data_IF_968749847727
#
_entry.id   IF_968749847727
#
_cell.length_a   1.000
_cell.length_b   1.000
_cell.length_c   1.000
_cell.angle_alpha   90.00
_cell.angle_beta   90.00
_cell.angle_gamma   90.00
#
_symmetry.space_group_name_H-M   'P 1'
#
loop_
_entity.id
_entity.type
_entity.pdbx_description
1 polymer ?
#
# COMPACT_ATOMS: atom_id res chain seq x y z
N UNK A 1 -0.44 4.03 5.29
CA UNK A 1 -1.72 3.12 4.54
C UNK A 1 -2.75 3.98 4.26
N UNK A 2 -3.32 4.56 3.71
CA UNK A 2 -4.21 4.98 3.13
C UNK A 2 -5.47 4.69 2.19
N UNK A 3 -6.58 5.02 2.34
CA UNK A 3 -7.78 4.22 1.51
C UNK A 3 -8.27 5.62 0.25
N UNK A 4 -8.03 5.35 -0.94
CA UNK A 4 -8.29 6.64 -1.74
C UNK A 4 -9.95 5.58 -2.57
N UNK A 5 -10.41 6.16 -3.13
CA UNK A 5 -11.68 5.60 -3.89
C UNK A 5 -11.99 5.29 -5.05
N UNK A 6 -10.38 6.44 -6.42
CA UNK A 6 -9.75 5.69 -7.13
C UNK A 6 -8.56 5.88 -7.49
N UNK A 7 -7.27 4.96 -8.82
CA UNK A 7 -6.55 5.14 -8.91
C UNK A 7 -6.12 6.86 -9.02
N UNK A 8 -7.08 7.13 -9.63
CA UNK A 8 -6.64 8.99 -9.85
C UNK A 8 -6.69 9.63 -8.43
N UNK A 9 -7.72 8.95 -7.25
CA UNK A 9 -7.24 10.06 -6.02
C UNK A 9 -5.52 10.08 -5.77
N UNK A 10 -5.31 8.76 -5.68
CA UNK A 10 -3.81 8.34 -5.17
C UNK A 10 -2.58 8.69 -6.05
N UNK A 11 -3.14 9.14 -7.40
CA UNK A 11 -2.24 9.63 -8.06
C UNK A 11 -2.18 11.48 -8.02
N UNK A 12 -3.44 11.90 -8.01
CA UNK A 12 -3.23 13.42 -7.24
C UNK A 12 -2.56 13.81 -5.89
N UNK A 13 -3.03 12.74 -5.16
CA UNK A 13 -2.48 12.98 -4.05
C UNK A 13 -0.72 12.92 -4.16
N UNK A 14 -0.38 11.87 -4.28
CA UNK A 14 0.93 11.96 -4.50
C UNK A 14 1.94 12.71 -5.35
N UNK A 15 1.35 13.29 -6.51
CA UNK A 15 1.96 14.09 -7.39
C UNK A 15 2.04 15.70 -6.38
N UNK A 16 1.04 15.82 -5.60
CA UNK A 16 1.04 17.35 -4.57
C UNK A 16 1.84 17.00 -3.84
N UNK A 17 2.19 15.63 -3.30
CA UNK A 17 2.88 15.20 -1.84
C UNK A 17 4.41 15.56 -2.41
N UNK A 18 5.03 15.61 -4.13
CA UNK A 18 6.21 15.30 -4.79
C UNK A 18 6.84 14.00 -4.49
N UNK A 19 6.12 12.66 -4.37
CA UNK A 19 6.39 11.66 -4.06
C UNK A 19 6.00 10.77 -5.29
N UNK A 20 5.89 11.15 -6.73
CA UNK A 20 5.08 9.83 -7.76
C UNK A 20 6.73 9.30 -8.08
N UNK A 21 7.60 9.86 -7.96
CA UNK A 21 8.67 8.85 -8.38
C UNK A 21 9.25 7.69 -7.20
N UNK A 22 8.76 7.64 -6.10
CA UNK A 22 9.15 7.25 -5.13
C UNK A 22 8.90 6.06 -5.06
N UNK A 23 9.40 5.36 -4.80
CA UNK A 23 9.88 3.23 -5.10
C UNK A 23 9.03 2.59 -3.97
N UNK A 24 8.76 3.45 -2.67
CA UNK A 24 8.15 3.11 -1.72
C UNK A 24 6.89 3.24 -1.39
N UNK A 25 6.11 4.01 -2.31
CA UNK A 25 5.01 4.38 -2.62
C UNK A 25 4.17 3.92 -3.26
N UNK A 26 3.60 3.04 -3.67
CA UNK A 26 2.73 1.85 -4.90
C UNK A 26 1.02 1.95 -3.99
N UNK A 27 0.38 2.16 -4.92
CA UNK A 27 -1.39 1.30 -4.67
C UNK A 27 -1.30 -0.09 -5.05
N UNK A 28 -2.39 -0.73 -4.39
CA UNK A 28 -2.77 -1.81 -4.66
C UNK A 28 -3.76 -1.72 -4.31
N UNK A 29 -4.99 -2.73 -5.46
CA UNK A 29 -6.33 -2.56 -5.14
C UNK A 29 -7.05 -3.43 -3.55
N UNK A 30 -7.75 -3.46 -3.44
CA UNK A 30 -8.27 -3.82 -2.30
C UNK A 30 -7.96 -5.38 -2.01
N UNK A 31 -8.01 -6.54 -3.03
CA UNK A 31 -7.45 -7.88 -2.86
C UNK A 31 -6.23 -7.84 -2.70
N UNK A 32 -5.24 -7.43 -3.45
CA UNK A 32 -3.88 -7.33 -3.03
C UNK A 32 -3.61 -6.87 -2.22
N UNK A 33 -4.08 -5.35 -1.29
CA UNK A 33 -4.02 -5.25 -0.36
C UNK A 33 -4.42 -6.48 1.02
N UNK A 34 -5.34 -7.17 0.57
CA UNK A 34 -5.84 -8.26 1.59
C UNK A 34 -4.60 -9.25 1.53
N UNK A 35 -3.85 -9.74 0.56
CA UNK A 35 -3.47 -10.44 0.04
C UNK A 35 -2.38 -10.16 1.07
N UNK A 36 -1.43 -9.19 0.77
CA UNK A 36 -0.31 -8.56 1.44
C UNK A 36 -0.03 -8.69 3.15
N UNK A 37 -1.24 -7.70 3.36
CA UNK A 37 -1.93 -8.06 4.65
C UNK A 37 -1.74 -9.35 5.95
N UNK A 38 -2.34 -10.46 4.69
CA UNK A 38 -2.06 -11.57 5.31
C UNK A 38 -0.42 -11.87 5.20
N UNK A 39 0.26 -11.93 4.37
CA UNK A 39 1.95 -12.15 4.22
C UNK A 39 2.27 -11.00 5.39
N UNK A 40 2.04 -10.28 5.49
CA UNK A 40 2.99 -9.27 6.94
C UNK A 40 2.80 -10.13 8.29
N UNK A 41 1.73 -10.21 8.23
CA UNK A 41 0.90 -10.87 9.51
C UNK A 41 1.60 -12.09 9.65
N UNK A 42 1.59 -13.10 8.78
CA UNK A 42 1.85 -14.54 8.85
C UNK A 42 3.38 -14.42 9.03
N UNK A 43 4.36 -13.55 8.83
CA UNK A 43 5.74 -12.98 9.00
C UNK A 43 5.95 -12.46 10.23
N UNK A 44 5.35 -11.73 10.71
CA UNK A 44 5.20 -11.31 11.62
C UNK A 44 4.68 -12.49 13.22
N UNK A 45 3.82 -13.20 12.74
CA UNK A 45 4.26 -14.08 13.87
C UNK A 45 5.52 -15.34 13.69
N UNK A 46 5.71 -15.91 12.76
CA UNK A 46 6.93 -16.67 12.18
C UNK A 46 8.15 -15.66 12.94
N UNK A 47 8.51 -14.58 13.02
CA UNK A 47 9.58 -13.96 13.72
C UNK A 47 9.51 -14.13 15.49
N UNK A 48 8.15 -14.06 15.92
CA UNK A 48 7.76 -13.90 17.36
C UNK A 48 7.57 -15.34 17.74
N UNK A 49 7.98 -16.58 16.93
CA UNK A 49 7.48 -18.13 17.42
C UNK A 49 8.93 -18.67 17.50
#
# INVERSE_FOLDING_TARGET
MNFFWTKSDFDAWTNEAGLSNDEDIYCLDINEAIVESYKIFKLKQKVLS
#
